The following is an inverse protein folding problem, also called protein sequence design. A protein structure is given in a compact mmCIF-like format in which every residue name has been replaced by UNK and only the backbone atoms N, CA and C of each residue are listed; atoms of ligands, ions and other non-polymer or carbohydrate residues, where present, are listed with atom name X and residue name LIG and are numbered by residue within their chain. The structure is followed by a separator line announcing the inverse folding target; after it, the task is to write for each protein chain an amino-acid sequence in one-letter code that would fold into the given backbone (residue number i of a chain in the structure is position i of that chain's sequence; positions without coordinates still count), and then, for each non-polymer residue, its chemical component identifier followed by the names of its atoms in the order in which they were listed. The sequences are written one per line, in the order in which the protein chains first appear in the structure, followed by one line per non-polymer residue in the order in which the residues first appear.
data_IF_952504029829
#
_entry.id   IF_952504029829
#
_cell.length_a   1.000
_cell.length_b   1.000
_cell.length_c   1.000
_cell.angle_alpha   90.00
_cell.angle_beta   90.00
_cell.angle_gamma   90.00
#
_symmetry.space_group_name_H-M   'P 1'
#
loop_
_entity.id
_entity.type
_entity.pdbx_description
1 polymer ?
#
# COMPACT_ATOMS: atom_id res chain seq x y z
N UNK A 1 12.10 2.68 -4.96
CA UNK A 1 11.22 2.64 -4.25
C UNK A 1 11.32 2.47 -2.86
N UNK A 2 10.37 1.60 -2.55
CA UNK A 2 10.88 0.64 -1.31
C UNK A 2 11.85 0.44 -0.44
N UNK A 3 13.28 0.72 -0.81
CA UNK A 3 14.58 0.44 -0.57
C UNK A 3 14.94 2.39 0.14
N UNK A 4 13.91 3.10 -0.25
CA UNK A 4 14.09 4.38 0.45
C UNK A 4 13.15 4.57 1.62
N UNK A 5 12.43 3.64 1.85
CA UNK A 5 11.90 3.96 2.93
C UNK A 5 12.41 2.98 4.10
N UNK A 6 12.08 3.69 5.65
CA UNK A 6 12.73 3.10 6.62
C UNK A 6 11.74 1.67 7.12
N UNK A 7 12.23 0.70 7.56
CA UNK A 7 11.08 -0.42 7.97
C UNK A 7 11.66 -0.72 9.05
N UNK A 8 10.71 -1.21 10.33
CA UNK A 8 10.95 -1.66 11.75
C UNK A 8 10.61 -3.25 11.53
N UNK A 9 10.85 -4.03 12.47
CA UNK A 9 10.48 -5.69 12.76
C UNK A 9 8.96 -5.16 13.22
N UNK A 10 8.27 -4.69 14.25
CA UNK A 10 7.02 -4.60 14.06
C UNK A 10 6.03 -3.71 12.96
N UNK A 11 6.72 -3.17 12.14
CA UNK A 11 5.90 -3.03 10.76
C UNK A 11 5.17 -4.17 9.98
N UNK A 12 4.26 -3.68 9.33
CA UNK A 12 3.43 -4.42 8.81
C UNK A 12 3.23 -3.84 6.81
N UNK A 13 3.80 -4.26 6.19
CA UNK A 13 3.18 -4.02 4.85
C UNK A 13 2.10 -4.79 3.87
N UNK A 14 0.87 -3.85 3.56
CA UNK A 14 0.15 -4.25 2.53
C UNK A 14 0.21 -4.01 1.01
N UNK A 15 0.39 -5.34 0.29
CA UNK A 15 0.52 -4.78 -1.25
C UNK A 15 -0.85 -5.04 -1.88
N UNK A 16 -1.22 -4.09 -2.27
CA UNK A 16 -2.68 -3.94 -2.31
C UNK A 16 -2.90 -3.93 -4.27
N UNK A 17 -3.45 -5.01 -4.32
CA UNK A 17 -3.05 -5.49 -5.82
C UNK A 17 -2.03 -5.96 -6.19
N UNK A 18 -1.42 -7.23 -5.30
CA UNK A 18 -0.18 -7.70 -5.35
C UNK A 18 0.01 -8.57 -6.49
N UNK A 19 -0.86 -8.74 -7.64
CA UNK A 19 -0.73 -9.90 -8.83
C UNK A 19 0.20 -11.34 -8.06
N UNK A 20 0.82 -11.30 -9.31
CA UNK A 20 1.97 -12.72 -8.95
C UNK A 20 2.74 -12.19 -7.83
N UNK A 21 2.49 -11.49 -7.30
CA UNK A 21 3.40 -10.90 -5.87
C UNK A 21 4.87 -10.65 -5.94
N UNK A 22 5.11 -9.09 -6.68
CA UNK A 22 6.05 -8.76 -7.35
C UNK A 22 7.14 -7.99 -5.62
N UNK A 23 5.70 -7.60 -5.14
CA UNK A 23 6.34 -6.46 -3.79
C UNK A 23 7.04 -7.46 -2.53
N UNK A 24 5.93 -8.87 -2.54
CA UNK A 24 6.97 -10.13 -2.04
C UNK A 24 7.74 -10.46 -2.61
N UNK A 25 7.94 -10.51 -3.65
CA UNK A 25 9.35 -11.10 -4.10
C UNK A 25 10.45 -10.53 -3.78
N UNK A 26 10.26 -8.98 -3.94
CA UNK A 26 11.09 -7.87 -3.37
C UNK A 26 11.87 -8.00 -2.12
N UNK A 27 10.91 -7.93 -0.85
CA UNK A 27 10.54 -8.50 0.43
C UNK A 27 11.26 -9.50 0.75
N UNK A 28 11.14 -10.91 0.07
CA UNK A 28 11.98 -11.62 0.09
C UNK A 28 13.69 -12.21 0.10
N UNK A 29 13.72 -11.00 -1.39
CA UNK A 29 14.61 -11.12 -1.97
C UNK A 29 15.99 -9.90 -1.25
N UNK A 30 15.24 -8.88 -0.42
CA UNK A 30 16.10 -7.68 0.24
C UNK A 30 16.10 -8.08 1.91
N UNK A 31 15.06 -9.33 2.34
CA UNK A 31 15.20 -9.69 3.77
C UNK A 31 14.73 -8.33 4.66
N UNK A 32 13.60 -7.26 4.04
CA UNK A 32 12.91 -6.51 4.56
C UNK A 32 12.51 -7.05 6.35
N UNK A 33 12.92 -6.03 7.23
CA UNK A 33 12.49 -6.91 8.24
C UNK A 33 11.14 -6.83 8.82
N UNK A 34 10.08 -6.28 8.30
CA UNK A 34 9.05 -6.43 8.42
C UNK A 34 8.11 -7.11 7.86
N UNK A 35 6.47 -7.86 8.28
CA UNK A 35 5.82 -8.78 7.56
C UNK A 35 5.02 -7.95 6.42
N UNK A 36 4.79 -9.09 5.80
CA UNK A 36 4.51 -8.17 4.45
C UNK A 36 3.59 -9.51 3.89
N UNK A 37 1.92 -8.48 3.71
CA UNK A 37 0.65 -9.06 2.78
C UNK A 37 0.69 -8.78 1.70
N UNK A 38 0.36 -9.69 0.87
CA UNK A 38 -0.24 -9.20 -0.44
C UNK A 38 -1.84 -9.68 -0.40
N UNK A 39 -2.65 -8.67 -1.39
CA UNK A 39 -4.33 -8.92 -1.36
C UNK A 39 -4.48 -8.60 -2.89
N UNK A 40 -5.06 -9.52 -3.21
CA UNK A 40 -5.21 -9.46 -4.74
C UNK A 40 -6.67 -10.44 -5.16
N UNK A 41 -7.12 -9.46 -6.15
CA UNK A 41 -8.66 -9.90 -6.01
C UNK A 41 -8.47 -11.02 -7.43
N UNK A 42 -7.26 -10.86 -8.25
CA UNK A 42 -7.45 -12.44 -9.44
C UNK A 42 -7.36 -13.72 -8.69
N UNK A 43 -8.01 -14.26 -8.38
CA UNK A 43 -7.97 -15.45 -7.45
C UNK A 43 -6.75 -16.82 -8.37
N UNK A 44 -6.36 -16.53 -9.64
CA UNK A 44 -5.38 -17.08 -10.37
C UNK A 44 -4.29 -16.56 -10.12
N UNK A 45 -4.60 -15.26 -9.71
CA UNK A 45 -3.06 -14.51 -9.48
C UNK A 45 -2.45 -14.81 -7.97
N UNK A 46 -3.25 -14.31 -7.53
CA UNK A 46 -3.34 -14.85 -5.98
C UNK A 46 -2.50 -15.85 -5.42
N UNK A 47 -3.19 -17.30 -6.10
CA UNK A 47 -2.97 -18.61 -6.17
C UNK A 47 -1.48 -18.71 -6.29
N UNK A 48 -1.05 -18.23 -7.71
CA UNK A 48 0.35 -18.18 -8.33
C UNK A 48 1.22 -17.45 -6.81
N UNK A 49 0.78 -16.28 -6.38
CA UNK A 49 1.59 -15.36 -5.45
C UNK A 49 1.58 -16.81 -3.98
N UNK A 50 1.03 -17.15 -3.45
CA UNK A 50 0.32 -17.93 -2.63
C UNK A 50 1.39 -19.09 -2.82
N UNK A 51 1.16 -20.05 -4.00
CA UNK A 51 2.35 -20.99 -4.47
C UNK A 51 3.81 -20.72 -3.74
N UNK A 52 4.53 -19.86 -4.23
CA UNK A 52 5.51 -19.16 -4.03
C UNK A 52 5.74 -18.42 -2.61
N UNK A 53 5.09 -18.17 -1.98
CA UNK A 53 5.29 -17.40 -0.69
C UNK A 53 4.87 -18.96 0.26
N UNK A 54 4.48 -20.06 0.36
CA UNK A 54 3.98 -20.97 1.35
C UNK A 54 5.42 -20.91 2.28
N UNK A 55 5.12 -21.14 3.27
CA UNK A 55 5.89 -21.43 4.38
C UNK A 55 7.56 -20.00 4.11
N UNK A 56 7.62 -19.16 3.99
CA UNK A 56 8.32 -18.01 3.83
C UNK A 56 7.91 -17.17 4.89
N UNK A 57 8.64 -16.87 5.79
CA UNK A 57 8.54 -16.25 7.27
C UNK A 57 8.12 -14.97 6.66
N UNK A 58 7.04 -14.32 7.61
CA UNK A 58 6.55 -12.80 7.24
C UNK A 58 5.88 -12.46 6.26
N UNK A 59 6.11 -13.86 5.15
CA UNK A 59 5.11 -13.27 4.23
C UNK A 59 3.78 -14.15 3.85
N UNK A 60 3.25 -13.33 3.36
CA UNK A 60 0.97 -13.51 3.42
C UNK A 60 0.32 -13.21 1.88
N UNK A 61 -0.47 -14.01 1.15
CA UNK A 61 -1.09 -13.52 0.75
C UNK A 61 -2.73 -14.20 0.75
N UNK A 62 -3.43 -13.21 0.49
CA UNK A 62 -4.81 -12.94 0.72
C UNK A 62 -5.64 -13.39 -0.52
N UNK A 63 -6.57 -14.21 -0.75
CA UNK A 63 -7.26 -13.41 -2.40
C UNK A 63 -8.68 -13.07 -2.15
N UNK A 64 -8.60 -11.99 -2.40
CA UNK A 64 -10.39 -10.87 -2.17
C UNK A 64 -10.22 -9.94 -2.34
N UNK A 65 -10.82 -8.72 -2.07
CA UNK A 65 -10.52 -7.82 -1.87
C UNK A 65 -10.22 -6.98 -0.90
N UNK A 66 -8.98 -5.99 -1.42
CA UNK A 66 -8.62 -5.15 -0.64
C UNK A 66 -9.63 -3.85 0.21
N UNK A 67 -11.10 -4.04 0.08
CA UNK A 67 -12.19 -3.33 0.75
C UNK A 67 -12.29 -4.14 1.38
N UNK A 68 -12.25 -5.53 1.70
CA UNK A 68 -13.17 -6.19 2.38
C UNK A 68 -12.08 -7.08 3.69
N UNK A 69 -10.88 -6.72 3.75
CA UNK A 69 -10.12 -6.94 4.96
C UNK A 69 -9.68 -5.70 6.02
N UNK A 70 -9.22 -5.96 6.81
CA UNK A 70 -9.01 -5.22 8.35
C UNK A 70 -7.71 -4.16 7.67
N UNK A 71 -7.73 -3.16 7.78
CA UNK A 71 -6.70 -2.14 7.43
C UNK A 71 -6.06 -1.63 8.60
N UNK A 72 -6.64 -1.55 9.75
CA UNK A 72 -5.78 -1.15 10.81
C UNK A 72 -4.69 -1.92 11.27
N UNK A 73 -4.08 -3.43 11.03
CA UNK A 73 -3.33 -3.73 11.43
C UNK A 73 -1.64 -3.50 10.59
N UNK A 74 -2.35 -2.87 9.70
CA UNK A 74 -1.05 -2.30 8.49
C UNK A 74 -0.31 -0.72 9.04
N UNK A 75 0.92 -0.66 8.86
CA UNK A 75 1.70 0.22 9.02
C UNK A 75 1.86 1.16 7.62
N UNK A 76 2.14 0.30 6.58
CA UNK A 76 3.14 0.63 5.03
C UNK A 76 1.79 0.21 4.31
N UNK A 77 1.49 1.04 3.34
CA UNK A 77 0.49 0.33 1.90
C UNK A 77 1.62 0.76 1.28
N UNK A 78 0.83 -0.61 -0.49
CA UNK A 78 1.85 -0.11 -1.30
C UNK A 78 0.96 -0.47 -2.26
N UNK A 79 0.49 0.71 -3.41
CA UNK A 79 -0.55 0.60 -3.84
C UNK A 79 0.03 0.48 -5.52
N UNK A 80 -0.26 0.32 -6.76
CA UNK A 80 0.28 0.42 -7.70
C UNK A 80 -0.76 0.14 -8.90
N UNK A 81 -1.19 1.23 -9.02
CA UNK A 81 -2.33 1.50 -10.16
C UNK A 81 -3.75 0.38 -9.64
N UNK A 82 -3.83 0.14 -8.82
CA UNK A 82 -5.22 -1.15 -8.02
C UNK A 82 -6.29 -0.66 -8.31
N UNK A 83 -6.73 0.80 -8.22
CA UNK A 83 -8.00 1.05 -7.63
C UNK A 83 -8.12 2.21 -9.32
N UNK A 84 -9.38 2.15 -9.80
CA UNK A 84 -10.08 3.82 -10.50
C UNK A 84 -10.10 4.86 -9.40
N UNK A 85 -10.79 6.09 -9.35
CA UNK A 85 -10.56 7.12 -8.59
C UNK A 85 -11.73 6.57 -7.65
N UNK A 86 -12.40 5.94 -7.99
CA UNK A 86 -13.85 6.00 -7.31
C UNK A 86 -13.55 5.30 -5.93
N UNK A 87 -13.04 4.02 -6.41
CA UNK A 87 -12.80 2.70 -5.45
C UNK A 87 -11.38 3.00 -4.51
N UNK A 88 -10.36 4.15 -4.93
CA UNK A 88 -9.18 4.85 -4.36
C UNK A 88 -9.87 5.33 -3.06
N UNK A 89 -11.15 6.60 -3.63
CA UNK A 89 -11.69 7.64 -2.49
C UNK A 89 -12.07 6.18 -1.42
N UNK A 90 -12.98 4.92 -1.76
CA UNK A 90 -13.48 4.17 -0.88
C UNK A 90 -12.71 3.74 0.00
N UNK A 91 -11.23 3.22 -0.85
CA UNK A 91 -10.40 2.34 0.41
C UNK A 91 -9.92 3.53 1.12
N UNK A 92 -9.65 4.75 1.05
CA UNK A 92 -8.90 5.87 1.67
C UNK A 92 -10.05 6.06 3.01
N UNK A 93 -11.42 5.99 2.71
CA UNK A 93 -12.25 6.37 3.72
C UNK A 93 -11.89 5.48 4.55
N UNK A 94 -11.78 3.91 4.43
CA UNK A 94 -12.67 3.04 5.34
C UNK A 94 -10.78 2.97 5.78
N UNK A 95 -9.66 3.36 5.18
CA UNK A 95 -8.44 3.26 6.01
C UNK A 95 -8.61 4.30 7.45
N UNK A 96 -9.08 5.71 6.43
CA UNK A 96 -9.05 6.55 7.83
C UNK A 96 -9.93 5.79 9.15
N UNK A 97 -11.19 5.53 8.65
CA UNK A 97 -11.87 4.52 9.35
C UNK A 97 -11.47 3.50 10.71
N UNK A 98 -10.07 3.19 10.16
CA UNK A 98 -9.60 1.89 10.62
C UNK A 98 -8.69 2.51 11.38
N UNK A 99 -7.40 2.75 10.90
CA UNK A 99 -6.07 3.04 10.91
C UNK A 99 -6.36 3.83 12.62
N UNK A 100 -5.36 3.69 13.90
CA UNK A 100 -5.53 4.68 14.77
C UNK A 100 -4.04 5.06 15.19
N UNK A 101 -3.06 4.31 14.36
CA UNK A 101 -1.85 5.47 14.38
C UNK A 101 -1.25 5.70 13.05
N UNK A 102 -0.08 6.55 12.60
CA UNK A 102 0.65 7.12 11.49
C UNK A 102 0.84 5.99 10.77
N UNK A 103 0.34 6.46 9.45
CA UNK A 103 0.89 5.27 8.14
C UNK A 103 1.52 5.64 7.69
N UNK A 104 2.16 5.08 6.66
CA UNK A 104 3.36 5.47 5.18
C UNK A 104 2.11 4.83 4.04
N UNK A 105 1.80 5.65 3.20
CA UNK A 105 1.30 4.37 1.50
C UNK A 105 1.97 5.59 0.25
N UNK A 106 2.20 4.72 -0.04
CA UNK A 106 3.25 4.72 -1.17
C UNK A 106 2.12 4.53 -2.44
N UNK A 107 2.15 4.99 -3.64
CA UNK A 107 1.28 5.25 -4.43
C UNK A 107 2.16 5.23 -5.83
N UNK A 108 2.10 4.47 -6.85
CA UNK A 108 2.89 4.18 -7.60
C UNK A 108 1.57 4.19 -9.16
N UNK A 109 2.31 4.78 -10.31
CA UNK A 109 1.49 5.08 -11.41
C UNK A 109 0.94 6.16 -11.12
N UNK A 110 0.50 6.83 -10.38
CA UNK A 110 -0.30 8.12 -10.06
C UNK A 110 -0.97 8.81 -11.49
N UNK A 111 -1.96 8.08 -11.89
CA UNK A 111 -2.25 9.24 -13.05
C UNK A 111 -3.26 10.31 -12.82
N UNK A 112 -2.59 10.64 -11.94
CA UNK A 112 -3.57 12.29 -11.54
C UNK A 112 -4.76 11.62 -10.01
N UNK A 113 -4.51 10.31 -9.69
CA UNK A 113 -5.31 9.57 -8.14
C UNK A 113 -4.66 10.17 -7.18
N UNK A 114 -3.63 11.33 -7.07
CA UNK A 114 -3.20 12.44 -6.24
C UNK A 114 -4.30 13.40 -5.96
N UNK A 115 -5.21 13.30 -6.72
CA UNK A 115 -6.47 14.53 -6.45
C UNK A 115 -7.50 13.83 -4.97
N UNK A 116 -7.09 12.10 -5.26
CA UNK A 116 -7.86 11.79 -4.41
C UNK A 116 -7.43 12.04 -2.56
N UNK A 117 -6.51 12.33 -2.44
CA UNK A 117 -5.90 12.66 -1.24
C UNK A 117 -5.81 14.27 -0.93
N UNK A 118 -5.93 15.22 -2.11
CA UNK A 118 -6.03 16.49 -1.57
C UNK A 118 -7.21 17.10 -0.66
N UNK A 119 -7.22 18.04 0.35
CA UNK A 119 -8.16 18.33 1.02
C UNK A 119 -9.08 17.37 2.70
N UNK A 120 -8.01 16.05 2.15
CA UNK A 120 -8.52 14.95 3.51
C UNK A 120 -7.63 15.28 5.26
N UNK A 121 -7.92 15.59 5.70
CA UNK A 121 -7.44 15.52 7.34
C UNK A 121 -6.10 14.64 8.08
N UNK A 122 -5.14 15.15 7.86
CA UNK A 122 -4.35 14.14 8.40
C UNK A 122 -3.25 13.86 7.10
N UNK A 123 -3.80 13.84 6.00
CA UNK A 123 -2.87 13.31 4.60
C UNK A 123 -1.41 14.49 4.87
N UNK A 124 -0.46 13.93 4.65
CA UNK A 124 0.64 15.00 4.17
C UNK A 124 1.56 14.36 2.99
N UNK A 125 1.12 14.71 1.77
CA UNK A 125 2.37 14.12 0.81
C UNK A 125 3.80 14.89 1.38
N UNK A 126 4.87 13.70 1.52
CA UNK A 126 6.05 13.32 1.77
C UNK A 126 6.93 13.18 0.48
N UNK A 127 6.86 12.55 -0.16
CA UNK A 127 7.27 12.99 -1.57
C UNK A 127 6.62 12.67 -2.67
N UNK A 128 7.22 13.15 -3.72
CA UNK A 128 6.59 12.92 -5.36
C UNK A 128 7.93 12.66 -6.22
N UNK A 129 7.37 12.15 -7.46
CA UNK A 129 8.43 11.89 -8.53
C UNK A 129 7.89 11.09 -9.66
N UNK A 130 8.65 11.00 -10.66
CA UNK A 130 8.45 10.31 -11.48
C UNK A 130 9.45 9.16 -12.01
N UNK A 131 10.01 8.30 -12.46
CA UNK A 131 10.93 7.65 -13.15
C UNK A 131 10.45 7.68 -15.12
N UNK A 132 11.71 7.97 -15.31
CA UNK A 132 11.30 8.15 -16.69
C UNK A 132 12.10 6.93 -17.92
N UNK A 133 13.33 6.34 -17.30
CA UNK A 133 13.50 4.61 -17.74
C UNK A 133 14.12 4.32 -16.63
N UNK A 134 14.34 3.21 -17.11
CA UNK A 134 15.23 1.96 -16.29
C UNK A 134 16.99 2.05 -16.58
N UNK A 135 17.81 3.15 -15.53
CA UNK A 135 19.55 3.35 -15.90
C UNK A 135 20.14 2.39 -16.16
N UNK A 136 19.33 0.75 -15.83
CA UNK A 136 20.39 -0.67 -16.11
C UNK A 136 19.46 -1.14 -17.58
N UNK A 137 18.56 -0.60 -18.02
CA UNK A 137 17.87 -1.40 -19.21
C UNK A 137 16.92 -2.63 -19.04
N UNK A 138 16.23 -2.54 -17.94
CA UNK A 138 14.96 -3.54 -17.59
C UNK A 138 14.62 -3.33 -18.26
N UNK A 139 13.36 -4.20 -18.26
CA UNK A 139 12.16 -4.52 -19.27
C UNK A 139 11.41 -3.81 -18.44
N UNK A 140 10.73 -2.89 -19.29
CA UNK A 140 9.18 -1.89 -19.07
C UNK A 140 7.77 -2.88 -18.73
N UNK A 141 7.92 -2.84 -17.07
CA UNK A 141 6.85 -3.52 -16.76
C UNK A 141 5.15 -2.67 -17.37
N UNK A 142 5.47 -1.34 -17.33
CA UNK A 142 4.30 -0.39 -18.04
C UNK A 142 5.00 0.87 -18.72
N UNK A 143 4.15 1.61 -19.41
CA UNK A 143 5.16 2.91 -20.24
C UNK A 143 5.94 3.44 -19.50
N UNK A 144 6.64 4.29 -20.19
CA UNK A 144 6.81 5.28 -18.98
C UNK A 144 6.29 7.12 -19.58
N UNK A 145 6.53 7.83 -19.06
CA UNK A 145 7.09 8.33 -17.05
C UNK A 145 6.37 7.30 -16.46
N UNK A 146 6.76 6.81 -14.95
CA UNK A 146 5.75 6.27 -14.06
C UNK A 146 5.41 7.82 -12.81
N UNK A 147 4.39 7.76 -12.48
CA UNK A 147 4.66 9.11 -11.27
C UNK A 147 4.52 8.15 -10.18
N UNK A 148 5.08 8.75 -9.25
CA UNK A 148 4.68 8.50 -7.74
C UNK A 148 4.57 9.11 -6.66
N UNK A 149 3.98 8.82 -5.64
CA UNK A 149 3.34 9.89 -4.71
C UNK A 149 3.65 9.09 -2.86
N UNK A 150 4.28 9.62 -2.18
CA UNK A 150 4.31 9.43 -0.53
C UNK A 150 3.59 9.46 -0.14
N UNK A 151 2.56 9.20 1.25
CA UNK A 151 2.16 10.01 1.78
C UNK A 151 2.02 9.48 3.09
N UNK A 152 1.83 10.46 4.35
CA UNK A 152 1.83 10.11 5.45
C UNK A 152 0.63 10.80 6.11
N UNK A 153 -0.02 9.75 5.89
CA UNK A 153 -1.51 9.67 7.59
C UNK A 153 -1.05 9.63 8.66
N UNK A 154 -2.07 10.88 9.32
CA UNK A 154 -1.63 10.95 10.84
C UNK A 154 -3.33 11.36 11.19
N UNK A 155 -4.04 9.91 12.12
CA UNK A 155 -5.47 9.95 12.38
C UNK A 155 -5.23 11.12 13.65
N UNK A 156 -6.36 11.67 13.19
CA UNK A 156 -6.57 12.66 14.70
C UNK A 156 -7.00 11.87 15.92
N UNK A 157 -5.97 11.88 16.63
CA UNK A 157 -6.82 11.22 18.12
C UNK A 157 -7.49 11.24 19.21
N UNK A 158 -8.02 13.29 18.83
CA UNK A 158 -8.75 13.94 19.92
C UNK A 158 -10.02 13.61 19.29
N UNK A 159 -10.69 13.22 18.34
CA UNK A 159 -12.01 13.00 18.30
C UNK A 159 -12.67 12.13 18.82
N UNK A 160 -12.19 11.35 19.48
CA UNK A 160 -12.71 10.38 20.84
C UNK A 160 -13.51 10.73 21.87
N UNK A 161 -13.15 12.26 22.29
CA UNK A 161 -13.61 12.96 23.39
C UNK A 161 -15.32 13.72 22.80
N UNK A 162 -16.39 13.17 22.99
CA UNK A 162 -17.69 13.59 22.71
C UNK A 162 -18.66 12.66 22.27
N UNK A 163 -18.68 11.56 23.54
CA UNK A 163 -20.44 11.29 23.51
C UNK A 163 -21.19 12.26 24.45
N UNK A 164 -21.89 12.94 23.92
CA UNK A 164 -23.09 13.85 24.90
C UNK A 164 -23.70 12.79 25.73
N UNK A 165 -23.22 13.05 26.97
CA UNK A 165 -24.10 12.61 28.81
C UNK A 165 -25.45 12.89 28.15
N UNK A 166 -26.64 12.42 27.93
CA UNK A 166 -27.88 12.21 27.96
C UNK A 166 -28.07 11.98 29.26
#
# INVERSE_FOLDING_TARGET
MLGGLSFEQTDHLLDVGCGAGRVLAYAAATQLPCRVTGVELDGRLAARAASWTRGRDGLEVIAGSALDIPLGAYTHFYLFNPFDQVLLVEFLDRLEAQVRRSITLVHMSDNGESFAYLGRAGWIREREGSFYAHPAGGFPVFGYPQHYSIWRYVPDTNGAKGAPVV
#
